data_IF_897052390697
#
_entry.id   IF_897052390697
#
_cell.length_a   1.000
_cell.length_b   1.000
_cell.length_c   1.000
_cell.angle_alpha   90.00
_cell.angle_beta   90.00
_cell.angle_gamma   90.00
#
_symmetry.space_group_name_H-M   'P 1'
#
loop_
_entity.id
_entity.type
_entity.pdbx_description
1 polymer ?
#
# COMPACT_ATOMS: atom_id res chain seq x y z
N UNK A 1 -11.95 49.36 18.38
CA UNK A 1 -12.73 48.20 17.29
C UNK A 1 -11.66 48.05 16.67
N UNK A 2 -11.15 46.78 16.35
CA UNK A 2 -10.40 46.04 16.24
C UNK A 2 -10.06 44.79 15.88
N UNK A 3 -11.12 43.92 15.63
CA UNK A 3 -10.54 42.45 16.15
C UNK A 3 -10.33 42.13 14.72
N UNK A 4 -9.27 41.73 14.31
CA UNK A 4 -9.21 40.54 13.24
C UNK A 4 -8.45 39.33 13.21
N UNK A 5 -8.55 38.43 13.53
CA UNK A 5 -8.61 36.90 13.29
C UNK A 5 -7.05 36.34 13.35
N UNK A 6 -6.36 36.09 14.58
CA UNK A 6 -5.36 34.98 15.35
C UNK A 6 -6.13 34.25 14.02
N UNK A 7 -5.22 34.08 12.64
CA UNK A 7 -5.87 32.44 12.15
C UNK A 7 -4.49 31.53 12.91
N UNK A 8 -5.53 30.66 13.65
CA UNK A 8 -4.94 29.33 14.49
C UNK A 8 -3.78 28.47 13.38
N UNK A 9 -2.99 27.88 12.96
CA UNK A 9 -1.85 27.38 12.49
C UNK A 9 -2.06 26.38 12.57
N UNK A 10 -3.37 25.97 12.52
CA UNK A 10 -3.75 24.41 12.06
C UNK A 10 -2.42 23.56 11.47
N UNK A 11 -1.66 23.05 11.65
CA UNK A 11 -0.34 21.96 10.97
C UNK A 11 -1.23 21.33 10.44
N UNK A 12 -1.74 21.78 8.62
CA UNK A 12 -1.87 21.02 7.39
C UNK A 12 -0.99 19.66 7.63
N UNK A 13 -1.90 18.72 7.58
CA UNK A 13 -1.27 17.26 8.01
C UNK A 13 -1.04 17.23 6.18
N UNK A 14 0.25 16.40 6.40
CA UNK A 14 0.34 16.51 4.76
C UNK A 14 0.62 14.50 4.57
N UNK A 15 -0.35 13.97 3.86
CA UNK A 15 0.48 12.28 3.43
C UNK A 15 1.89 12.64 2.85
N UNK A 16 2.95 12.30 3.26
CA UNK A 16 4.38 12.45 2.78
C UNK A 16 4.67 10.84 2.30
N UNK A 17 4.22 9.80 2.78
CA UNK A 17 4.88 8.38 3.10
C UNK A 17 3.55 7.65 2.76
N UNK A 18 3.80 6.45 2.07
CA UNK A 18 3.39 5.46 2.14
C UNK A 18 3.89 3.87 2.45
N UNK A 19 3.38 3.07 2.57
CA UNK A 19 4.37 1.66 2.68
C UNK A 19 2.85 0.32 2.91
N UNK A 20 3.26 -0.43 2.21
CA UNK A 20 2.90 -1.76 2.15
C UNK A 20 3.40 -3.06 2.78
N UNK A 21 3.48 -3.63 3.10
CA UNK A 21 3.60 -5.02 4.20
C UNK A 21 3.14 -6.31 4.23
N UNK A 22 3.86 -7.58 3.90
CA UNK A 22 3.16 -8.61 4.50
C UNK A 22 3.93 -9.57 5.56
N UNK A 23 3.65 -9.50 6.70
CA UNK A 23 3.83 -9.84 7.33
C UNK A 23 3.63 -11.35 7.98
N UNK A 24 4.87 -12.46 7.87
CA UNK A 24 4.15 -14.04 7.48
C UNK A 24 4.32 -14.33 9.22
N UNK A 25 3.73 -14.72 10.21
CA UNK A 25 3.33 -15.30 11.23
C UNK A 25 3.80 -16.85 11.00
N UNK A 26 3.51 -17.58 12.13
CA UNK A 26 4.17 -19.05 12.31
C UNK A 26 2.91 -19.96 11.62
N UNK A 27 1.44 -19.32 11.45
CA UNK A 27 0.61 -19.66 10.87
C UNK A 27 0.86 -19.72 9.50
N UNK A 28 1.47 -18.67 8.49
CA UNK A 28 1.78 -18.91 7.70
C UNK A 28 2.72 -20.56 6.43
N UNK A 29 2.48 -20.44 5.23
CA UNK A 29 3.08 -21.48 4.72
C UNK A 29 4.69 -21.33 5.27
N UNK A 30 4.90 -22.98 5.30
CA UNK A 30 6.27 -22.94 6.18
C UNK A 30 7.39 -21.97 4.72
N UNK A 31 7.31 -21.91 3.81
CA UNK A 31 7.82 -21.44 2.81
C UNK A 31 8.28 -19.74 3.34
N UNK A 32 6.96 -19.24 4.11
CA UNK A 32 7.08 -17.94 4.48
C UNK A 32 6.89 -17.24 5.65
N UNK A 33 7.05 -18.47 6.62
CA UNK A 33 7.02 -18.10 8.30
C UNK A 33 8.21 -17.26 8.35
N UNK A 34 7.83 -16.91 9.52
CA UNK A 34 8.92 -15.62 9.85
C UNK A 34 9.63 -14.64 8.74
N UNK A 35 9.12 -14.64 7.87
CA UNK A 35 9.76 -13.49 7.16
C UNK A 35 8.56 -12.17 6.92
N UNK A 36 8.79 -11.13 6.54
CA UNK A 36 8.36 -9.50 6.21
C UNK A 36 8.44 -9.38 4.63
N UNK A 37 7.27 -8.90 3.78
CA UNK A 37 7.95 -8.32 2.38
C UNK A 37 7.06 -6.86 2.54
N UNK A 38 8.26 -6.33 2.13
CA UNK A 38 7.70 -4.72 1.82
C UNK A 38 7.43 -4.78 0.78
N UNK A 39 6.00 -4.52 0.26
CA UNK A 39 5.42 -4.86 -0.77
C UNK A 39 5.45 -3.82 -2.24
N UNK A 40 6.05 -2.44 -1.32
CA UNK A 40 5.65 -1.42 -1.75
C UNK A 40 6.13 -0.29 -0.67
N UNK A 41 7.03 0.67 -1.39
CA UNK A 41 6.95 1.89 -0.83
C UNK A 41 7.24 3.00 -1.32
N UNK A 42 6.19 4.05 -1.11
CA UNK A 42 5.98 4.91 -1.77
C UNK A 42 6.21 6.92 -1.24
N UNK A 43 6.82 8.14 -1.80
CA UNK A 43 6.65 9.05 -1.12
C UNK A 43 6.45 10.50 -1.68
N UNK A 44 6.20 11.28 -1.22
CA UNK A 44 5.56 12.64 -1.73
C UNK A 44 6.93 13.61 -1.40
N UNK A 45 7.08 14.69 -2.47
CA UNK A 45 7.58 16.14 -1.41
C UNK A 45 7.00 16.46 -0.18
N UNK A 46 8.08 16.69 0.82
CA UNK A 46 7.22 17.32 1.46
C UNK A 46 6.64 19.11 1.69
N UNK A 47 7.59 19.71 0.77
CA UNK A 47 6.93 21.31 0.56
C UNK A 47 7.69 21.50 -0.72
N UNK A 48 7.52 22.61 -1.48
CA UNK A 48 7.88 22.93 -3.17
C UNK A 48 9.62 23.10 -2.84
N UNK A 49 10.38 23.13 -1.61
CA UNK A 49 11.71 24.12 -1.63
C UNK A 49 12.55 22.86 -0.50
N UNK A 50 12.06 21.75 -0.40
CA UNK A 50 12.37 20.47 0.32
C UNK A 50 13.92 20.41 -0.35
N UNK A 51 15.26 19.98 0.32
CA UNK A 51 16.26 19.73 0.18
C UNK A 51 16.03 17.85 -0.10
N UNK A 52 16.78 17.38 -1.10
CA UNK A 52 16.74 15.86 -1.47
C UNK A 52 16.58 15.30 -0.19
N UNK A 53 18.18 15.42 0.73
CA UNK A 53 18.23 15.04 1.82
C UNK A 53 17.57 14.51 2.92
N UNK A 54 16.83 15.81 2.96
CA UNK A 54 15.71 16.06 4.38
C UNK A 54 14.37 14.59 4.29
N UNK A 55 14.01 14.28 3.08
CA UNK A 55 13.24 13.70 2.65
C UNK A 55 13.91 11.82 2.84
N UNK A 56 15.25 11.97 2.05
CA UNK A 56 15.95 10.80 2.17
C UNK A 56 15.98 10.50 3.94
N UNK A 57 15.93 11.07 4.96
CA UNK A 57 16.39 10.92 5.75
C UNK A 57 15.49 10.32 6.98
N UNK A 58 14.35 11.13 6.50
CA UNK A 58 12.94 10.94 7.41
C UNK A 58 12.67 9.22 6.42
N UNK A 59 12.63 9.14 5.39
CA UNK A 59 12.57 7.50 4.80
C UNK A 59 12.87 6.61 5.12
N UNK A 60 14.16 6.56 5.22
CA UNK A 60 15.29 5.69 6.07
C UNK A 60 15.20 5.83 7.16
N UNK A 61 14.85 6.34 8.24
CA UNK A 61 14.53 6.84 9.79
C UNK A 61 13.34 5.66 9.98
N UNK A 62 11.92 5.70 9.17
CA UNK A 62 10.69 5.10 8.95
C UNK A 62 10.89 3.60 8.34
N UNK A 63 12.00 3.03 7.62
CA UNK A 63 11.94 1.70 6.94
C UNK A 63 13.02 1.33 8.28
N UNK A 64 14.00 1.62 8.94
CA UNK A 64 15.00 0.83 9.90
C UNK A 64 14.15 1.07 11.05
N UNK A 65 12.86 1.72 11.68
CA UNK A 65 12.32 1.50 12.52
C UNK A 65 11.38 0.77 12.54
N UNK A 66 10.98 0.54 11.39
CA UNK A 66 10.07 -0.98 10.47
C UNK A 66 11.02 -2.40 11.07
N UNK A 67 12.09 -2.32 10.37
CA UNK A 67 12.95 -3.26 10.31
C UNK A 67 13.34 -3.77 12.08
N UNK A 68 13.21 -2.94 12.61
CA UNK A 68 13.87 -2.74 13.67
C UNK A 68 12.65 -3.55 14.42
N UNK A 69 11.32 -2.76 14.45
CA UNK A 69 9.97 -3.32 15.00
C UNK A 69 9.65 -4.84 14.47
N UNK A 70 10.52 -5.30 13.20
CA UNK A 70 10.02 -6.91 12.79
C UNK A 70 11.33 -7.81 13.64
N UNK A 71 12.14 -7.08 13.70
CA UNK A 71 13.44 -7.88 14.24
C UNK A 71 13.03 -8.12 15.84
N UNK A 72 12.53 -7.19 16.25
CA UNK A 72 11.66 -7.05 17.77
C UNK A 72 10.67 -8.05 18.07
N UNK A 73 9.93 -8.18 17.14
CA UNK A 73 8.86 -9.23 16.81
C UNK A 73 9.20 -10.58 16.52
N UNK A 74 10.64 -10.90 16.51
CA UNK A 74 10.90 -12.12 16.30
C UNK A 74 11.04 -12.61 14.54
N UNK A 75 11.03 -11.65 13.73
CA UNK A 75 11.08 -12.24 12.65
C UNK A 75 12.48 -12.16 12.09
N UNK A 76 12.70 -12.79 11.05
CA UNK A 76 14.14 -13.75 10.50
C UNK A 76 14.17 -13.03 9.36
N UNK A 77 13.52 -12.44 8.22
CA UNK A 77 14.20 -11.91 7.38
C UNK A 77 13.54 -10.97 6.77
N UNK A 78 13.65 -9.90 6.08
CA UNK A 78 13.18 -8.80 5.47
C UNK A 78 13.20 -9.25 4.01
N UNK A 79 12.44 -9.17 3.29
CA UNK A 79 12.10 -9.26 1.63
C UNK A 79 11.75 -7.65 1.49
N UNK A 80 12.41 -7.30 0.05
CA UNK A 80 12.19 -6.03 -0.96
C UNK A 80 12.94 -6.36 -2.35
N UNK A 81 11.76 -5.94 -3.05
CA UNK A 81 11.89 -5.92 -4.23
C UNK A 81 11.21 -4.65 -5.05
N UNK A 82 12.50 -4.53 -6.58
CA UNK A 82 12.56 -3.22 -6.80
C UNK A 82 11.47 -3.45 -8.25
N UNK A 83 10.23 -3.54 -8.56
CA UNK A 83 9.11 -3.79 -9.12
C UNK A 83 9.86 -4.00 -10.66
N UNK A 84 9.34 -4.57 -11.70
CA UNK A 84 10.33 -4.18 -13.34
C UNK A 84 9.56 -2.95 -13.89
N UNK A 85 10.02 -1.89 -14.76
CA UNK A 85 9.29 -1.04 -15.20
C UNK A 85 7.65 -1.41 -16.19
N UNK A 86 7.36 -2.69 -16.15
CA UNK A 86 6.41 -3.43 -16.52
C UNK A 86 4.89 -3.38 -15.51
N UNK A 87 5.56 -3.18 -14.41
CA UNK A 87 4.57 -3.01 -13.55
C UNK A 87 4.33 -2.11 -13.05
N UNK A 88 2.63 -1.29 -13.74
CA UNK A 88 2.40 -0.05 -13.53
C UNK A 88 1.89 -0.03 -13.01
N UNK A 89 1.84 -0.60 -12.00
CA UNK A 89 0.90 -0.19 -10.38
C UNK A 89 1.85 -0.18 -9.24
N UNK A 90 2.97 0.19 -9.68
CA UNK A 90 4.30 -0.47 -8.60
C UNK A 90 4.32 0.92 -7.64
N UNK A 91 3.64 1.70 -7.80
CA UNK A 91 3.28 3.50 -6.77
C UNK A 91 2.18 3.15 -6.64
N UNK A 92 2.19 4.00 -5.48
CA UNK A 92 0.51 4.60 -5.06
C UNK A 92 -0.08 6.16 -4.88
N UNK A 93 0.70 7.11 -5.06
CA UNK A 93 0.58 8.18 -4.96
C UNK A 93 0.74 9.05 -6.69
N UNK A 94 1.12 8.33 -7.37
CA UNK A 94 1.66 9.19 -8.47
C UNK A 94 1.62 7.74 -10.12
N UNK A 95 0.85 7.88 -10.88
CA UNK A 95 0.90 7.37 -11.95
C UNK A 95 2.02 8.06 -12.97
N UNK A 96 3.36 6.84 -12.92
CA UNK A 96 4.44 7.20 -13.66
C UNK A 96 4.25 6.70 -15.19
N UNK A 97 4.91 7.50 -16.55
CA UNK A 97 4.94 7.06 -17.70
C UNK A 97 6.38 5.86 -17.45
N UNK A 98 6.11 5.08 -18.90
CA UNK A 98 6.95 3.94 -18.68
C UNK A 98 8.68 4.31 -18.61
N UNK A 99 8.62 5.64 -19.18
CA UNK A 99 10.11 6.56 -19.36
C UNK A 99 10.14 6.62 -17.80
N UNK A 100 9.73 7.51 -17.03
CA UNK A 100 9.53 7.77 -15.52
C UNK A 100 10.00 6.46 -14.62
N UNK A 101 8.96 5.84 -15.22
CA UNK A 101 9.12 4.17 -14.46
C UNK A 101 10.71 3.85 -14.55
N UNK A 102 11.24 3.28 -15.38
CA UNK A 102 12.68 2.90 -16.08
C UNK A 102 13.60 3.97 -15.16
N UNK A 103 13.52 4.79 -15.09
CA UNK A 103 14.72 5.95 -14.19
C UNK A 103 14.58 6.22 -12.78
N UNK A 104 13.31 5.82 -12.21
CA UNK A 104 12.92 5.53 -10.67
C UNK A 104 13.51 4.04 -10.56
N UNK A 105 13.47 3.07 -11.36
CA UNK A 105 13.86 1.67 -10.95
C UNK A 105 15.42 1.83 -10.38
N UNK A 106 16.30 2.43 -10.89
CA UNK A 106 17.89 2.77 -10.55
C UNK A 106 18.34 3.77 -9.22
N UNK A 107 17.20 4.49 -9.48
CA UNK A 107 17.10 5.16 -7.78
C UNK A 107 16.70 4.23 -6.42
N UNK A 108 15.49 3.90 -6.68
CA UNK A 108 15.20 2.48 -5.58
C UNK A 108 16.25 1.61 -5.34
N UNK A 109 16.67 0.81 -6.34
CA UNK A 109 17.63 -0.13 -6.46
C UNK A 109 18.78 0.57 -5.06
N UNK A 110 19.26 1.29 -5.88
CA UNK A 110 20.77 2.38 -5.28
C UNK A 110 20.05 2.29 -3.82
N UNK A 111 19.01 3.11 -3.74
CA UNK A 111 18.31 3.37 -2.68
C UNK A 111 18.07 2.12 -1.11
N UNK A 112 18.08 1.46 -1.96
CA UNK A 112 17.69 0.21 -0.76
C UNK A 112 19.39 -0.54 -0.62
N UNK A 113 19.89 -0.35 -1.36
CA UNK A 113 21.27 -0.94 -0.93
C UNK A 113 22.01 0.34 0.24
N UNK A 114 21.92 1.02 0.02
CA UNK A 114 22.31 2.21 0.72
C UNK A 114 21.78 2.24 2.14
N UNK A 115 20.04 2.33 2.51
CA UNK A 115 19.34 1.72 3.50
C UNK A 115 19.60 0.80 4.22
N UNK A 116 20.02 -0.11 3.89
CA UNK A 116 20.30 -1.49 4.17
C UNK A 116 21.82 -1.62 4.40
N UNK A 117 22.87 -1.02 3.76
CA UNK A 117 23.86 -0.69 4.35
C UNK A 117 24.27 0.11 5.82
N UNK A 118 23.67 0.75 5.50
CA UNK A 118 23.39 1.74 7.04
C UNK A 118 22.56 0.83 8.05
N UNK A 119 21.45 0.64 7.45
CA UNK A 119 20.82 -0.49 8.76
C UNK A 119 21.93 -1.88 9.02
N UNK A 120 23.18 -2.01 8.46
CA UNK A 120 24.04 -3.14 9.05
C UNK A 120 24.84 -2.54 9.73
N UNK A 121 25.14 -1.39 9.67
CA UNK A 121 26.44 -0.37 10.18
C UNK A 121 25.92 0.05 11.40
N UNK A 122 24.35 0.25 11.74
CA UNK A 122 23.79 0.79 12.74
C UNK A 122 23.09 -0.93 13.60
N UNK A 123 23.43 -1.63 12.93
CA UNK A 123 22.74 -2.84 13.96
C UNK A 123 21.56 -3.14 14.16
N UNK A 124 20.94 -2.66 12.99
CA UNK A 124 19.45 -2.97 12.91
C UNK A 124 19.45 -4.25 11.93
N UNK A 125 20.24 -4.70 11.28
CA UNK A 125 20.51 -5.27 10.08
C UNK A 125 21.07 -6.98 10.76
N UNK A 126 21.08 -7.83 10.69
CA UNK A 126 22.50 -8.47 10.75
C UNK A 126 23.56 -8.22 9.30
N UNK A 127 22.82 -8.79 8.37
CA UNK A 127 23.76 -8.71 7.11
C UNK A 127 22.71 -8.35 6.13
N UNK A 128 22.71 -8.46 4.54
CA UNK A 128 21.63 -8.64 3.82
C UNK A 128 22.41 -9.25 2.23
N UNK A 129 21.26 -9.84 1.56
CA UNK A 129 22.03 -9.89 -0.12
C UNK A 129 20.74 -9.89 -0.67
N UNK A 130 21.37 -9.67 -2.14
CA UNK A 130 20.69 -8.81 -3.06
C UNK A 130 21.29 -9.42 -4.55
N UNK A 131 20.09 -9.48 -5.06
CA UNK A 131 20.59 -10.42 -6.62
C UNK A 131 19.78 -9.71 -7.62
N UNK A 132 20.00 -9.87 -8.94
CA UNK A 132 19.04 -9.54 -10.06
C UNK A 132 17.51 -10.09 -10.28
N UNK A 133 17.35 -11.06 -10.18
CA UNK A 133 16.16 -12.43 -10.20
C UNK A 133 15.91 -13.04 -9.14
N UNK A 134 14.76 -12.91 -8.72
CA UNK A 134 14.11 -14.17 -7.77
C UNK A 134 14.51 -15.39 -7.47
N UNK A 135 15.49 -15.77 -8.49
CA UNK A 135 16.02 -17.07 -8.16
C UNK A 135 16.96 -17.85 -7.58
N UNK A 136 16.93 -16.85 -5.94
CA UNK A 136 17.61 -16.81 -4.87
C UNK A 136 16.51 -18.13 -3.99
N UNK A 137 17.32 -18.94 -3.34
CA UNK A 137 16.45 -19.79 -2.34
C UNK A 137 16.13 -18.90 -1.36
N UNK A 138 17.12 -17.65 -1.02
CA UNK A 138 16.37 -16.93 -0.11
C UNK A 138 14.96 -15.97 -0.29
N UNK A 139 14.37 -16.13 -1.66
CA UNK A 139 13.55 -15.06 -2.23
C UNK A 139 12.74 -15.85 -2.25
N UNK A 140 11.97 -16.45 -1.87
CA UNK A 140 10.37 -17.49 -1.95
C UNK A 140 9.64 -16.75 -3.23
N UNK A 141 9.25 -17.31 -4.32
CA UNK A 141 8.35 -17.13 -5.31
C UNK A 141 6.62 -16.52 -4.70
N UNK A 142 6.45 -17.14 -3.61
CA UNK A 142 5.05 -17.81 -2.65
C UNK A 142 5.06 -15.89 -1.95
N UNK A 143 6.15 -15.29 -2.10
CA UNK A 143 5.60 -13.67 -1.27
C UNK A 143 5.27 -12.74 -2.21
N UNK A 144 5.35 -13.22 -3.42
CA UNK A 144 4.77 -12.41 -4.40
C UNK A 144 3.42 -12.76 -4.80
N UNK A 145 3.14 -11.30 -5.08
CA UNK A 145 1.34 -11.49 -5.77
C UNK A 145 1.31 -12.25 -7.08
N UNK A 146 0.16 -12.95 -7.39
CA UNK A 146 0.30 -13.34 -8.80
C UNK A 146 0.69 -12.01 -10.11
N UNK A 147 0.46 -10.80 -9.66
CA UNK A 147 0.57 -9.67 -10.44
C UNK A 147 1.48 -9.63 -10.30
N UNK A 148 2.63 -9.48 -9.67
CA UNK A 148 4.18 -9.59 -9.03
C UNK A 148 4.64 -10.22 -10.27
N UNK A 149 4.47 -11.55 -10.03
CA UNK A 149 4.69 -12.62 -10.60
C UNK A 149 4.52 -12.52 -12.23
N UNK A 150 3.51 -11.75 -12.81
CA UNK A 150 2.73 -11.92 -14.02
C UNK A 150 4.22 -10.23 -14.84
N UNK A 151 4.28 -9.48 -13.72
CA UNK A 151 4.74 -7.89 -14.26
C UNK A 151 6.38 -9.05 -14.17
N UNK A 152 6.91 -9.64 -13.35
CA UNK A 152 8.26 -10.33 -13.50
C UNK A 152 8.26 -10.73 -14.89
N UNK A 153 7.42 -11.67 -15.18
CA UNK A 153 7.37 -12.87 -16.68
C UNK A 153 7.71 -12.05 -17.51
N UNK A 154 6.81 -10.66 -17.67
CA UNK A 154 6.79 -10.02 -18.87
C UNK A 154 7.96 -8.74 -18.96
N UNK A 155 8.35 -8.67 -18.20
CA UNK A 155 10.17 -8.17 -18.04
C UNK A 155 11.00 -8.96 -18.41
N UNK A 156 10.85 -10.29 -18.41
CA UNK A 156 11.90 -11.31 -18.51
C UNK A 156 11.87 -11.42 -20.36
N UNK A 157 10.70 -11.83 -20.37
CA UNK A 157 10.58 -11.72 -21.89
C UNK A 157 10.61 -10.53 -22.67
N UNK A 158 10.72 -9.38 -22.26
CA UNK A 158 10.97 -8.05 -22.50
C UNK A 158 12.40 -8.25 -23.09
N UNK A 159 13.47 -8.73 -21.83
CA UNK A 159 14.90 -8.64 -21.89
C UNK A 159 14.91 -9.74 -23.10
N UNK A 160 14.23 -10.81 -23.31
CA UNK A 160 14.77 -12.06 -24.07
C UNK A 160 14.58 -11.43 -25.46
N UNK A 161 13.53 -10.88 -25.33
CA UNK A 161 12.94 -10.53 -26.88
C UNK A 161 13.75 -9.35 -27.48
N UNK A 162 14.63 -7.97 -26.82
CA UNK A 162 15.55 -7.39 -26.94
C UNK A 162 16.68 -7.58 -26.09
N UNK A 163 17.58 -8.35 -26.37
CA UNK A 163 19.15 -8.19 -25.36
C UNK A 163 19.71 -6.67 -25.06
N UNK A 164 19.89 -5.90 -26.62
CA UNK A 164 20.26 -4.99 -26.87
C UNK A 164 19.74 -3.95 -25.84
N UNK A 165 18.38 -3.59 -26.02
CA UNK A 165 17.98 -2.62 -24.70
C UNK A 165 17.79 -2.99 -23.56
N UNK A 166 18.24 -4.53 -23.24
CA UNK A 166 18.21 -4.50 -21.85
C UNK A 166 19.66 -4.56 -21.68
N UNK A 167 21.09 -4.80 -22.39
CA UNK A 167 22.29 -4.19 -22.30
C UNK A 167 22.07 -2.86 -22.40
N UNK A 168 21.41 -2.38 -23.22
CA UNK A 168 20.51 -0.97 -23.48
C UNK A 168 20.36 -0.14 -22.18
N UNK A 169 19.95 -0.99 -20.97
CA UNK A 169 20.40 -0.35 -19.49
C UNK A 169 21.84 0.03 -19.86
N UNK A 170 22.63 1.20 -20.22
CA UNK A 170 23.91 1.19 -19.94
C UNK A 170 24.64 1.07 -18.60
N UNK A 171 25.51 1.41 -18.27
CA UNK A 171 26.41 1.44 -17.05
C UNK A 171 25.49 1.50 -15.96
N UNK A 172 24.32 2.12 -15.86
CA UNK A 172 23.38 2.68 -14.89
C UNK A 172 22.25 1.17 -14.63
N UNK A 173 21.98 0.17 -16.00
CA UNK A 173 20.79 -0.88 -15.00
C UNK A 173 21.21 -1.83 -14.03
N UNK A 174 20.17 -1.39 -13.34
CA UNK A 174 19.98 -1.91 -11.44
C UNK A 174 20.31 -3.46 -11.78
N UNK A 175 21.11 -3.49 -11.68
CA UNK A 175 22.10 -4.76 -11.39
C UNK A 175 21.55 -5.70 -10.80
N UNK A 176 21.14 -5.36 -9.43
CA UNK A 176 20.20 -5.51 -7.95
C UNK A 176 18.39 -5.09 -8.42
N UNK A 177 17.90 -6.39 -7.80
CA UNK A 177 16.35 -5.90 -7.55
C UNK A 177 15.82 -6.82 -6.83
N UNK A 178 16.19 -7.64 -6.33
CA UNK A 178 15.84 -8.43 -5.16
C UNK A 178 16.46 -8.47 -4.13
N UNK A 179 16.05 -8.07 -2.72
CA UNK A 179 17.05 -7.83 -1.48
C UNK A 179 16.16 -8.94 -0.29
N UNK A 180 17.38 -9.18 0.49
CA UNK A 180 17.15 -10.29 1.34
C UNK A 180 17.66 -9.98 2.51
N UNK A 181 17.40 -9.01 3.79
CA UNK A 181 17.78 -8.57 4.85
C UNK A 181 17.60 -9.32 6.24
N UNK A 182 18.89 -9.96 6.47
CA UNK A 182 18.63 -11.16 7.92
C UNK A 182 18.85 -9.96 9.27
N UNK A 183 17.28 -10.09 10.00
CA UNK A 183 17.24 -9.58 11.22
C UNK A 183 17.77 -10.38 12.11
N UNK A 184 17.90 -11.63 12.34
CA UNK A 184 18.32 -12.58 13.56
C UNK A 184 19.71 -13.23 13.13
N UNK A 185 20.48 -13.40 13.94
CA UNK A 185 21.85 -14.07 13.54
C UNK A 185 21.57 -15.67 13.61
N UNK A 186 22.61 -15.97 12.74
CA UNK A 186 22.43 -17.65 12.23
C UNK A 186 23.01 -18.20 13.44
N UNK A 187 21.96 -18.57 14.56
CA UNK A 187 22.18 -19.55 15.43
C UNK A 187 21.06 -19.67 16.84
N UNK A 188 20.39 -20.68 17.06
CA UNK A 188 19.37 -20.66 18.40
C UNK A 188 18.55 -20.62 18.32
N UNK A 189 17.36 -21.10 17.34
CA UNK A 189 15.95 -21.23 18.17
C UNK A 189 15.01 -21.24 16.61
N UNK A 190 13.92 -22.19 16.91
CA UNK A 190 12.92 -21.61 15.80
C UNK A 190 12.20 -20.33 15.91
N UNK A 191 12.39 -19.77 14.63
CA UNK A 191 11.73 -18.25 14.91
C UNK A 191 10.65 -18.18 15.25
N UNK A 192 10.17 -17.70 16.34
CA UNK A 192 9.24 -17.38 17.10
C UNK A 192 8.41 -15.76 16.89
N UNK A 193 7.82 -15.83 15.98
CA UNK A 193 7.41 -14.41 15.78
C UNK A 193 6.00 -14.05 16.92
N UNK A 194 6.83 -12.80 17.67
CA UNK A 194 5.64 -12.90 18.84
C UNK A 194 4.27 -12.54 18.25
N UNK A 195 3.40 -12.67 19.18
CA UNK A 195 2.04 -12.34 18.97
C UNK A 195 1.88 -10.60 18.51
N UNK A 196 0.98 -10.10 17.24
CA UNK A 196 0.92 -9.29 17.14
C UNK A 196 -0.59 -8.44 18.54
N UNK A 197 -0.12 -7.84 18.64
CA UNK A 197 -1.22 -7.01 19.90
C UNK A 197 -1.94 -5.51 19.16
N UNK A 198 -1.97 -5.51 18.15
CA UNK A 198 -1.94 -4.62 16.95
C UNK A 198 -3.66 -5.01 16.62
N UNK A 199 -4.53 -3.68 17.00
CA UNK A 199 -5.92 -3.90 16.46
C UNK A 199 -5.74 -4.39 15.26
N UNK A 200 -6.53 -5.13 14.27
CA UNK A 200 -7.13 -5.65 13.31
C UNK A 200 -7.89 -3.90 12.82
N UNK A 201 -7.52 -3.46 12.21
CA UNK A 201 -9.06 -2.06 11.53
C UNK A 201 -8.92 -2.64 9.88
N UNK A 202 -10.30 -3.28 9.66
CA UNK A 202 -10.48 -3.31 8.05
C UNK A 202 -11.04 -1.66 7.38
N UNK A 203 -10.31 -1.50 6.34
CA UNK A 203 -10.79 -0.67 5.44
C UNK A 203 -10.62 -1.47 4.10
N UNK A 204 -11.83 -0.99 3.73
CA UNK A 204 -12.06 -1.11 2.09
C UNK A 204 -11.39 -0.19 0.90
N UNK A 205 -10.76 0.87 1.78
CA UNK A 205 -10.12 2.11 1.31
C UNK A 205 -8.58 1.84 0.98
N UNK A 206 -7.82 1.19 1.87
CA UNK A 206 -6.73 1.11 2.35
C UNK A 206 -6.48 -0.65 2.22
N UNK A 207 -6.97 -1.40 2.59
CA UNK A 207 -6.80 -2.48 3.23
C UNK A 207 -5.86 -3.19 1.67
N UNK A 208 -5.90 -3.10 0.71
CA UNK A 208 -4.61 -2.78 -0.09
C UNK A 208 -4.12 -1.90 -0.86
N UNK A 209 -3.02 -2.37 -1.49
CA UNK A 209 -2.67 -1.10 -2.45
C UNK A 209 -3.11 -1.00 -3.43
N UNK A 210 -3.94 -1.71 -4.18
CA UNK A 210 -5.05 -1.60 -5.72
C UNK A 210 -5.97 -0.68 -4.82
N UNK A 211 -6.46 -0.99 -3.47
CA UNK A 211 -7.76 -0.25 -3.45
C UNK A 211 -7.58 1.32 -2.98
N UNK A 212 -6.17 2.12 -2.43
CA UNK A 212 -6.15 2.61 -2.44
C UNK A 212 -5.22 3.37 -3.85
N UNK A 213 -5.30 3.01 -4.75
CA UNK A 213 -4.89 3.28 -5.76
C UNK A 213 -6.17 3.73 -7.31
N UNK A 214 -7.03 2.85 -6.60
CA UNK A 214 -8.61 2.96 -7.44
C UNK A 214 -9.41 4.04 -6.92
N UNK A 215 -9.23 4.21 -5.59
CA UNK A 215 -10.00 5.09 -4.61
C UNK A 215 -9.12 6.58 -5.18
N UNK A 216 -7.82 6.65 -5.27
CA UNK A 216 -7.40 7.63 -5.45
C UNK A 216 -7.42 8.08 -7.29
N UNK A 217 -7.40 7.23 -7.84
CA UNK A 217 -7.90 7.36 -9.06
C UNK A 217 -9.56 8.36 -9.41
N UNK A 218 -10.17 7.31 -8.54
CA UNK A 218 -11.78 7.85 -8.57
C UNK A 218 -12.29 8.93 -7.59
N UNK A 219 -11.60 9.40 -6.46
CA UNK A 219 -11.89 10.26 -6.03
C UNK A 219 -10.77 11.74 -6.40
N UNK A 220 -9.85 11.21 -7.68
CA UNK A 220 -8.97 12.46 -8.32
C UNK A 220 -8.21 12.92 -7.33
N UNK A 221 -7.60 12.06 -6.49
CA UNK A 221 -6.44 12.60 -5.58
C UNK A 221 -5.03 12.73 -6.34
N UNK A 222 -4.92 13.53 -5.80
CA UNK A 222 -3.63 13.84 -6.61
C UNK A 222 -2.11 14.26 -5.40
N UNK A 223 -1.29 13.97 -5.88
CA UNK A 223 0.16 14.39 -5.09
C UNK A 223 1.43 15.22 -5.65
N UNK A 224 1.06 15.97 -6.44
CA UNK A 224 2.13 16.78 -7.52
C UNK A 224 2.39 17.83 -7.27
N UNK A 225 1.55 18.35 -6.52
CA UNK A 225 1.96 19.96 -5.28
C UNK A 225 1.34 19.84 -4.49
N UNK A 226 1.90 21.20 -3.60
CA UNK A 226 1.83 21.62 -2.20
C UNK A 226 0.21 21.41 -2.00
N UNK A 227 -0.85 22.21 -2.62
CA UNK A 227 -2.31 22.41 -2.59
C UNK A 227 -2.80 21.04 -3.38
N UNK A 228 -2.26 20.28 -3.99
CA UNK A 228 -3.21 19.04 -4.46
C UNK A 228 -3.08 18.05 -3.11
N UNK A 229 -1.85 17.42 -2.70
CA UNK A 229 -1.18 17.01 -1.58
C UNK A 229 -2.24 17.00 -0.26
N UNK A 230 -2.40 18.79 0.19
CA UNK A 230 -3.40 19.07 0.88
C UNK A 230 -4.85 18.43 0.76
N UNK A 231 -5.46 18.99 -0.32
CA UNK A 231 -6.75 18.63 -0.56
C UNK A 231 -7.00 17.35 -0.39
N UNK A 232 -6.08 16.51 -1.29
CA UNK A 232 -5.66 14.79 -1.23
C UNK A 232 -5.54 14.38 0.06
N UNK A 233 -4.70 14.57 0.85
CA UNK A 233 -4.57 14.52 2.40
C UNK A 233 -6.29 14.67 3.27
N UNK A 234 -6.48 15.58 3.38
CA UNK A 234 -7.98 16.09 3.77
C UNK A 234 -8.92 14.88 3.23
N UNK A 235 -9.20 15.05 2.07
CA UNK A 235 -10.30 14.05 1.47
C UNK A 235 -9.90 12.60 2.20
N UNK A 236 -8.39 11.56 1.97
CA UNK A 236 -8.46 10.48 2.03
C UNK A 236 -8.66 10.52 3.81
N UNK A 237 -8.13 11.37 4.68
CA UNK A 237 -8.37 11.50 5.81
C UNK A 237 -9.53 11.16 6.57
N UNK A 238 -10.99 11.86 5.53
CA UNK A 238 -11.96 12.30 6.12
C UNK A 238 -12.42 10.67 5.36
N UNK A 239 -11.85 9.81 4.33
CA UNK A 239 -12.89 8.91 3.49
C UNK A 239 -12.46 7.72 4.82
N UNK A 240 -11.38 7.82 5.10
CA UNK A 240 -10.96 6.44 6.63
C UNK A 240 -11.26 6.61 7.41
N UNK A 241 -11.57 8.21 8.23
CA UNK A 241 -12.35 8.15 9.03
C UNK A 241 -13.57 7.88 9.01
N UNK A 242 -14.45 7.50 8.20
CA UNK A 242 -15.68 7.93 7.48
C UNK A 242 -15.80 6.20 7.84
N UNK A 243 -15.21 5.57 7.00
CA UNK A 243 -15.36 4.24 6.96
C UNK A 243 -15.11 3.68 8.38
N UNK A 244 -14.54 4.05 9.23
CA UNK A 244 -14.30 3.65 10.68
C UNK A 244 -15.27 3.98 11.79
N UNK A 245 -16.27 4.77 11.08
CA UNK A 245 -17.61 5.21 11.96
C UNK A 245 -18.56 4.13 11.93
N UNK A 246 -19.06 4.06 13.15
CA UNK A 246 -20.32 3.34 13.71
C UNK A 246 -21.34 3.58 12.58
N UNK A 247 -21.99 2.57 12.31
CA UNK A 247 -23.58 2.45 11.42
C UNK A 247 -24.20 3.83 12.40
N UNK A 248 -25.11 4.74 11.66
CA UNK A 248 -25.91 5.11 12.33
C UNK A 248 -26.78 4.43 12.97
N UNK A 249 -27.69 5.24 13.87
CA UNK A 249 -28.59 4.17 14.93
C UNK A 249 -29.82 4.12 14.05
N UNK A 250 -30.25 2.96 13.87
CA UNK A 250 -31.39 2.45 12.66
C UNK A 250 -32.30 3.48 13.30
N UNK A 251 -33.09 4.11 12.70
CA UNK A 251 -34.11 5.61 12.99
C UNK A 251 -35.12 3.91 12.80
N UNK A 252 -35.69 3.99 14.34
CA UNK A 252 -37.02 3.50 14.48
C UNK A 252 -37.70 4.19 13.82
N UNK A 253 -38.43 4.02 12.71
CA UNK A 253 -40.11 3.80 11.77
C UNK A 253 -41.18 3.75 13.46
N UNK A 254 -41.01 4.94 13.96
CA UNK A 254 -42.41 5.31 14.67
C UNK A 254 -43.49 5.19 13.46
N UNK A 255 -44.17 3.99 13.38
CA UNK A 255 -45.21 3.96 12.69
C UNK A 255 -46.61 5.04 13.21
N UNK A 256 -46.39 6.12 13.15
CA UNK A 256 -47.44 7.19 13.33
C UNK A 256 -48.50 6.20 12.14
N UNK A 257 -49.32 5.42 13.03
CA UNK A 257 -50.87 4.92 12.40
C UNK A 257 -51.67 6.38 11.49
N UNK A 258 -51.30 6.70 10.24
CA UNK A 258 -52.46 6.93 9.27
C UNK A 258 -53.71 5.69 9.10
N UNK A 259 -54.67 6.39 9.94
CA UNK A 259 -55.70 5.19 10.31
C UNK A 259 -56.57 5.90 8.71
N UNK A 260 -56.93 4.39 7.58
CA UNK A 260 -57.61 5.33 6.40
C UNK A 260 -59.27 5.03 6.86
N UNK A 261 -60.02 5.64 6.66
CA UNK A 261 -61.27 5.07 7.71
C UNK A 261 -61.71 3.90 6.36
N UNK A 262 -62.25 3.04 6.63
CA UNK A 262 -62.99 1.76 5.93
C UNK A 262 -64.15 2.32 5.03
N UNK A 263 -64.26 1.60 3.83
CA UNK A 263 -64.95 1.86 2.66
C UNK A 263 -66.52 0.80 3.47
N UNK A 264 -67.77 1.40 3.38
CA UNK A 264 -68.71 1.08 3.40
C UNK A 264 -69.18 0.75 2.32
N UNK A 265 -69.68 -0.90 2.24
CA UNK A 265 -70.32 -1.54 1.58
C UNK A 265 -71.66 -1.15 1.18
N UNK A 266 -71.75 -1.21 0.09
CA UNK A 266 -73.21 -1.27 -0.19
C UNK A 266 -73.66 -2.12 -1.59
N UNK A 267 -74.03 -3.21 -1.57
CA UNK A 267 -74.59 -4.31 -2.22
C UNK A 267 -75.18 -3.87 -3.46
N UNK A 268 -74.54 -4.47 -4.73
CA UNK A 268 -75.43 -3.83 -5.98
C UNK A 268 -74.13 -5.09 -7.01
N UNK A 269 -75.60 -6.45 -7.34
CA UNK A 269 -75.43 -7.34 -7.84
C UNK A 269 -75.52 -6.71 -9.51
N UNK A 270 -74.70 -7.16 -10.47
CA UNK A 270 -74.77 -7.24 -11.85
C UNK A 270 -73.72 -8.73 -12.21
N UNK A 271 -74.64 -9.57 -12.51
CA UNK A 271 -73.91 -10.82 -13.49
C UNK A 271 -73.69 -11.03 -14.83
N UNK A 272 -72.38 -11.39 -15.64
CA UNK A 272 -72.28 -11.23 -16.73
C UNK A 272 -71.67 -12.29 -17.11
N UNK A 273 -72.60 -13.15 -18.22
CA UNK A 273 -72.44 -14.18 -18.50
C UNK A 273 -71.58 -14.46 -19.84
N UNK A 274 -70.73 -15.37 -19.56
CA UNK A 274 -69.51 -15.96 -20.71
C UNK A 274 -70.37 -16.45 -22.04
N UNK A 275 -69.69 -16.39 -23.21
CA UNK A 275 -69.85 -17.31 -24.29
C UNK A 275 -68.95 -17.58 -24.88
N UNK A 276 -68.87 -18.70 -25.52
CA UNK A 276 -68.05 -19.95 -25.09
C UNK A 276 -67.31 -20.51 -26.85
N UNK A 277 -65.52 -20.97 -26.23
CA UNK A 277 -65.32 -21.66 -27.04
C UNK A 277 -64.65 -21.45 -28.29
#
# INVERSE_FOLDING_TARGET
GGGGGGGGGGADALVIFGMYVKEYGPEAPPANRGRVFVECIDSTPLYGSEAPQERQRALTAIVHGYLEHCRRRGFALAHMRVPPPTDEFSHIFAARTAAVRAKALQHVSHWYRRILQQAVHDGVVVHFQSAPSPASPAFPPSLLSIRDVAAERAYLQLVAAYPDAAAGGGPDAPRERFFVAVLQPPGGGQVTVGPDATELLASEAAGNRKDLVDLCARERLYFHTAAHARHSTRRLTLLLLRSQAPPPPARSASAAGVAFPSPTTSSGAASIATPPL
#
